data_IF_817710408832
#
_entry.id   IF_817710408832
#
_cell.length_a   1.000
_cell.length_b   1.000
_cell.length_c   1.000
_cell.angle_alpha   90.00
_cell.angle_beta   90.00
_cell.angle_gamma   90.00
#
_symmetry.space_group_name_H-M   'P 1'
#
loop_
_entity.id
_entity.type
_entity.pdbx_description
1 polymer ?
#
# COMPACT_ATOMS: atom_id res chain seq x y z
N UNK A 1 -19.17 8.05 2.35
CA UNK A 1 -18.58 9.70 1.43
C UNK A 1 -19.38 9.31 -0.06
N UNK A 2 -20.22 10.72 -0.34
CA UNK A 2 -21.01 10.48 -1.64
C UNK A 2 -19.90 10.10 -2.94
N UNK A 3 -20.44 9.61 -3.87
CA UNK A 3 -19.22 9.83 -5.33
C UNK A 3 -18.85 10.96 -5.40
N UNK A 4 -19.79 12.23 -6.01
CA UNK A 4 -18.85 13.32 -6.46
C UNK A 4 -18.49 14.07 -5.74
N UNK A 5 -18.26 13.95 -3.93
CA UNK A 5 -17.66 14.53 -3.18
C UNK A 5 -16.35 13.58 -3.21
N UNK A 6 -16.38 12.49 -3.16
CA UNK A 6 -15.19 11.48 -3.34
C UNK A 6 -14.14 11.65 -4.36
N UNK A 7 -14.63 11.76 -5.57
CA UNK A 7 -14.75 11.67 -6.52
C UNK A 7 -13.95 13.44 -6.83
N UNK A 8 -14.26 14.08 -6.49
CA UNK A 8 -13.79 15.67 -6.14
C UNK A 8 -12.53 15.78 -5.44
N UNK A 9 -12.26 15.02 -3.59
CA UNK A 9 -11.51 15.04 -3.56
C UNK A 9 -10.21 14.36 -3.65
N UNK A 10 -10.42 13.16 -4.56
CA UNK A 10 -9.00 12.83 -5.50
C UNK A 10 -8.66 13.18 -6.39
N UNK A 11 -9.65 14.06 -7.08
CA UNK A 11 -8.91 14.73 -8.00
C UNK A 11 -7.95 16.18 -7.49
N UNK A 12 -8.44 16.48 -6.56
CA UNK A 12 -7.67 17.37 -5.95
C UNK A 12 -6.39 16.93 -5.02
N UNK A 13 -6.61 16.03 -4.60
CA UNK A 13 -5.44 14.75 -3.59
C UNK A 13 -5.31 13.40 -4.01
N UNK A 14 -4.75 13.31 -5.35
CA UNK A 14 -4.55 12.13 -5.46
C UNK A 14 -3.80 11.30 -4.91
N UNK A 15 -3.53 11.86 -3.91
CA UNK A 15 -3.38 10.45 -2.64
C UNK A 15 -4.65 9.84 -2.06
N UNK A 16 -5.80 10.13 -2.12
CA UNK A 16 -6.70 9.22 -1.69
C UNK A 16 -7.58 7.94 -2.63
N UNK A 17 -7.64 7.34 -2.08
CA UNK A 17 -8.68 6.28 -2.57
C UNK A 17 -9.98 5.75 -2.20
N UNK A 18 -10.68 5.19 -2.89
CA UNK A 18 -12.01 5.16 -2.24
C UNK A 18 -11.70 3.62 -1.83
N UNK A 19 -12.78 3.38 -0.53
CA UNK A 19 -12.03 2.21 0.32
C UNK A 19 -13.57 1.50 0.84
N UNK A 20 -14.26 0.46 0.68
CA UNK A 20 -15.24 -0.04 1.82
C UNK A 20 -14.72 -0.40 2.90
N UNK A 21 -14.89 -0.50 4.06
CA UNK A 21 -15.11 -0.86 5.80
C UNK A 21 -16.21 -2.00 5.01
N UNK A 22 -15.48 -3.34 5.17
CA UNK A 22 -16.37 -4.42 5.36
C UNK A 22 -17.23 -4.36 6.53
N UNK A 23 -18.83 -4.64 6.28
CA UNK A 23 -19.35 -5.02 7.19
C UNK A 23 -19.12 -5.57 8.50
N UNK A 24 -19.48 -5.53 9.88
CA UNK A 24 -19.08 -6.30 10.93
C UNK A 24 -18.03 -5.97 11.54
N UNK A 25 -16.78 -4.86 10.53
CA UNK A 25 -15.94 -4.70 10.96
C UNK A 25 -15.47 -4.19 12.46
N UNK A 26 -16.60 -3.63 12.99
CA UNK A 26 -17.12 -3.13 14.12
C UNK A 26 -18.20 -3.07 14.77
N UNK A 27 -18.80 -3.62 15.91
CA UNK A 27 -19.58 -4.19 16.36
C UNK A 27 -20.79 -3.19 16.15
N UNK A 28 -22.19 -3.68 15.55
CA UNK A 28 -23.19 -2.37 15.49
C UNK A 28 -22.97 -1.83 13.89
N UNK A 29 -22.07 -2.33 13.00
CA UNK A 29 -21.92 -1.56 11.51
C UNK A 29 -21.89 -3.28 10.01
N UNK A 30 -23.45 -2.92 10.59
CA UNK A 30 -24.29 -4.20 9.10
C UNK A 30 -24.41 -4.40 7.85
N UNK A 31 -23.91 -2.59 7.53
CA UNK A 31 -23.54 -2.85 6.22
C UNK A 31 -22.30 -2.49 5.48
N UNK A 32 -21.74 -2.33 4.58
CA UNK A 32 -20.30 -2.19 4.19
C UNK A 32 -20.80 -0.48 4.06
N UNK A 33 -19.48 0.15 4.36
CA UNK A 33 -19.41 1.73 4.58
C UNK A 33 -18.19 2.23 3.80
N UNK A 34 -18.84 2.96 2.57
CA UNK A 34 -17.75 3.79 1.57
C UNK A 34 -17.24 4.77 2.13
N UNK A 35 -15.86 4.86 2.15
CA UNK A 35 -15.31 5.97 2.85
C UNK A 35 -14.11 6.56 1.67
N UNK A 36 -12.56 7.13 2.09
CA UNK A 36 -11.49 7.69 1.84
C UNK A 36 -10.74 7.18 2.28
N UNK A 37 -9.77 6.54 1.73
CA UNK A 37 -8.37 6.25 2.59
C UNK A 37 -7.51 7.04 1.83
N UNK A 38 -6.10 6.73 2.46
CA UNK A 38 -4.90 6.62 2.34
C UNK A 38 -3.87 5.91 2.13
N UNK A 39 -3.11 5.31 1.20
CA UNK A 39 -2.15 4.12 1.02
C UNK A 39 -1.19 4.12 1.98
N UNK A 40 -0.80 3.29 3.21
CA UNK A 40 0.05 3.26 4.08
C UNK A 40 1.40 2.93 2.73
N UNK A 41 2.21 3.56 2.92
CA UNK A 41 3.73 3.78 2.44
C UNK A 41 5.24 3.63 3.39
N UNK A 42 5.85 2.53 3.03
CA UNK A 42 7.24 2.48 3.75
C UNK A 42 8.01 2.86 2.98
N UNK A 43 8.62 4.57 4.07
CA UNK A 43 9.60 5.36 3.33
C UNK A 43 10.66 5.03 4.16
N UNK A 44 12.11 4.94 2.81
CA UNK A 44 13.37 4.82 3.78
C UNK A 44 13.56 6.17 3.06
N UNK A 45 15.06 6.44 3.87
CA UNK A 45 16.72 7.95 3.14
C UNK A 45 16.68 7.26 1.72
N UNK A 46 17.17 8.48 0.63
CA UNK A 46 17.22 7.70 -0.73
C UNK A 46 19.09 7.42 -0.24
N UNK A 47 19.89 8.23 0.73
CA UNK A 47 21.19 8.03 1.27
C UNK A 47 21.70 6.47 1.84
N UNK A 48 20.61 5.51 1.96
CA UNK A 48 20.78 4.12 2.20
C UNK A 48 21.20 3.02 0.89
N UNK A 49 22.24 2.45 1.15
CA UNK A 49 22.80 1.35 0.28
C UNK A 49 21.72 0.66 -0.63
N UNK A 50 21.80 0.52 -1.55
CA UNK A 50 20.72 -0.12 -2.27
C UNK A 50 20.59 -1.62 -2.12
N UNK A 51 21.86 -1.98 -1.80
CA UNK A 51 21.98 -3.65 -1.43
C UNK A 51 21.14 -3.65 -0.12
N UNK A 52 21.09 -3.04 1.04
CA UNK A 52 20.37 -2.88 1.94
C UNK A 52 18.30 -2.66 1.44
N UNK A 53 18.38 -1.72 0.99
CA UNK A 53 16.68 -1.41 0.21
C UNK A 53 16.51 -2.50 -0.38
N UNK A 54 17.15 -2.84 -1.51
CA UNK A 54 16.67 -4.16 -1.97
C UNK A 54 16.33 -5.45 -0.78
N UNK A 55 17.33 -6.21 -0.01
CA UNK A 55 17.36 -7.10 0.81
C UNK A 55 15.79 -6.62 1.75
N UNK A 56 15.86 -5.42 2.30
CA UNK A 56 14.30 -5.12 3.06
C UNK A 56 13.42 -5.20 2.15
N UNK A 57 13.55 -4.56 0.94
CA UNK A 57 12.24 -4.67 -0.03
C UNK A 57 11.79 -6.16 -0.15
N UNK A 58 12.89 -7.13 -0.37
CA UNK A 58 12.58 -8.43 -1.34
C UNK A 58 12.45 -9.42 0.70
N UNK A 59 12.48 -8.55 1.64
CA UNK A 59 11.99 -9.47 2.63
C UNK A 59 10.51 -9.15 3.39
N UNK A 60 10.41 -8.24 2.93
CA UNK A 60 8.79 -7.34 3.27
C UNK A 60 7.80 -8.11 2.60
N UNK A 61 8.06 -8.62 1.26
CA UNK A 61 7.38 -9.11 0.48
C UNK A 61 7.53 -10.88 0.57
N UNK A 62 8.51 -11.36 0.63
CA UNK A 62 8.68 -12.89 0.74
C UNK A 62 8.41 -13.28 2.22
N UNK A 63 8.14 -12.40 3.10
CA UNK A 63 7.94 -13.17 4.45
C UNK A 63 6.71 -12.54 5.21
N UNK A 64 5.65 -12.01 3.78
CA UNK A 64 4.52 -11.45 4.68
C UNK A 64 3.79 -12.42 5.89
N UNK A 65 4.10 -13.41 5.38
CA UNK A 65 2.92 -14.60 6.65
C UNK A 65 3.75 -14.01 7.50
N UNK A 66 5.11 -13.73 7.93
CA UNK A 66 5.04 -13.46 9.44
C UNK A 66 4.64 -12.51 9.89
N UNK A 67 4.44 -11.23 9.08
CA UNK A 67 4.16 -10.28 9.07
C UNK A 67 2.35 -10.45 9.31
N UNK A 68 1.66 -11.15 8.64
CA UNK A 68 0.71 -11.18 8.74
C UNK A 68 0.18 -12.20 9.95
N UNK A 69 0.99 -12.78 10.63
CA UNK A 69 1.18 -13.35 12.14
C UNK A 69 1.08 -12.15 12.47
N UNK A 70 1.18 -11.15 13.11
CA UNK A 70 1.60 -10.46 13.72
C UNK A 70 0.36 -9.26 14.02
N UNK A 71 0.08 -9.11 12.29
CA UNK A 71 -1.16 -7.70 12.56
C UNK A 71 -1.92 -8.09 11.35
N UNK A 72 -3.28 -8.62 11.22
CA UNK A 72 -4.30 -9.10 10.10
C UNK A 72 -4.00 -8.73 9.23
N UNK A 73 -3.90 -7.12 8.74
CA UNK A 73 -3.47 -6.43 7.34
C UNK A 73 -2.28 -7.08 6.84
N UNK A 74 -1.63 -7.65 7.10
CA UNK A 74 -0.20 -8.27 6.96
C UNK A 74 -0.60 -9.09 5.53
N UNK A 75 -2.04 -9.96 5.48
CA UNK A 75 -2.61 -10.62 4.96
C UNK A 75 -2.63 -9.46 3.46
N UNK A 76 -2.52 -8.52 3.70
CA UNK A 76 -3.41 -7.29 2.03
C UNK A 76 -1.56 -7.35 1.88
N UNK A 77 -0.49 -7.60 1.94
CA UNK A 77 0.28 -7.33 1.53
C UNK A 77 0.48 -7.84 -0.05
N UNK A 78 0.63 -7.00 -0.91
CA UNK A 78 0.88 -7.24 -2.68
C UNK A 78 1.62 -6.51 -3.19
N UNK A 79 2.65 -6.87 -4.05
CA UNK A 79 3.86 -5.98 -4.34
C UNK A 79 3.64 -5.61 -5.81
N UNK A 80 2.03 -5.63 -6.48
CA UNK A 80 1.43 -5.46 -7.42
C UNK A 80 0.93 -4.22 -6.79
N UNK A 81 0.39 -4.38 -6.21
CA UNK A 81 -0.74 -2.69 -5.12
C UNK A 81 0.90 -2.10 -4.66
N UNK A 82 1.26 -2.33 -4.37
CA UNK A 82 2.91 -1.34 -3.36
C UNK A 82 2.79 -0.51 -4.50
N UNK A 83 2.81 -1.13 -5.72
CA UNK A 83 3.73 0.10 -6.96
C UNK A 83 3.09 1.27 -7.42
N UNK A 84 1.08 0.50 -7.08
CA UNK A 84 0.24 1.36 -7.75
C UNK A 84 -0.18 2.55 -7.00
N UNK A 85 0.01 3.85 -7.52
CA UNK A 85 -0.34 5.42 -6.52
C UNK A 85 0.72 5.86 -6.20
N UNK A 86 2.24 5.33 -6.51
CA UNK A 86 3.28 5.84 -5.39
C UNK A 86 3.31 7.25 -6.40
N UNK A 87 3.38 9.05 -4.70
CA UNK A 87 3.82 9.74 -5.90
C UNK A 87 5.12 10.59 -5.15
N UNK A 88 6.18 9.57 -4.91
CA UNK A 88 7.36 10.00 -5.01
C UNK A 88 8.47 8.88 -5.57
N UNK A 89 9.43 9.32 -5.83
CA UNK A 89 10.06 7.83 -6.50
C UNK A 89 11.12 6.66 -5.52
N UNK A 90 10.75 5.59 -6.00
CA UNK A 90 11.51 4.06 -5.72
C UNK A 90 13.11 4.48 -5.51
N UNK A 91 13.22 3.96 -4.22
CA UNK A 91 14.63 3.98 -3.28
C UNK A 91 14.79 2.84 -5.02
N UNK A 92 16.36 2.87 -5.54
CA UNK A 92 17.11 1.85 -6.18
C UNK A 92 17.05 0.55 -5.79
N UNK A 93 16.84 0.31 -4.46
CA UNK A 93 17.05 -1.27 -4.46
C UNK A 93 15.54 -2.03 -4.30
N UNK A 94 14.96 -0.98 -4.03
CA UNK A 94 13.24 -1.42 -4.03
C UNK A 94 12.57 -1.44 -5.40
N UNK A 95 13.28 -0.64 -6.50
CA UNK A 95 13.04 -0.56 -7.84
C UNK A 95 13.36 -1.56 -8.05
N UNK A 96 15.00 -2.26 -7.71
CA UNK A 96 15.13 -3.52 -8.41
C UNK A 96 14.63 -4.91 -8.32
N UNK A 97 14.10 -4.57 -7.17
CA UNK A 97 13.18 -6.00 -6.68
C UNK A 97 12.08 -6.23 -7.67
N UNK A 98 11.20 -4.63 -7.68
CA UNK A 98 10.32 -4.75 -8.13
C UNK A 98 10.24 -4.75 -9.37
N UNK A 99 11.56 -4.44 -9.86
CA UNK A 99 11.68 -4.93 -11.62
C UNK A 99 11.77 -6.21 -12.04
N UNK A 100 12.65 -6.86 -10.85
CA UNK A 100 13.15 -8.86 -10.98
C UNK A 100 11.66 -9.49 -10.72
N UNK A 101 10.63 -9.23 -9.87
CA UNK A 101 9.41 -9.52 -9.87
C UNK A 101 8.61 -9.39 -10.79
N UNK A 102 8.63 -8.37 -12.18
CA UNK A 102 7.84 -7.99 -12.72
C UNK A 102 6.69 -7.29 -12.85
N UNK A 103 6.85 -6.38 -11.79
CA UNK A 103 5.38 -5.81 -10.95
C UNK A 103 6.12 -3.97 -11.62
N UNK A 104 7.06 -3.67 -11.50
CA UNK A 104 7.48 -2.15 -11.98
C UNK A 104 8.31 -2.45 -13.89
N UNK A 105 7.55 -1.27 -14.19
CA UNK A 105 8.62 -1.16 -15.65
C UNK A 105 10.04 -0.07 -15.43
#
# INVERSE_FOLDING_TARGET
IDEDKSRKLIEDFPFYTVFDIPKETYKGVDEDVRTLAVKATFIVSNELDEDVVYKMTKALFEEKEAIAAAHAKGKEIDPKYAVEGISVPFHLGAEKYFKEIGVLD
#
